data_IF_294474829575
#
_entry.id   IF_294474829575
#
_cell.length_a   1.000
_cell.length_b   1.000
_cell.length_c   1.000
_cell.angle_alpha   90.00
_cell.angle_beta   90.00
_cell.angle_gamma   90.00
#
_symmetry.space_group_name_H-M   'P 1'
#
loop_
_entity.id
_entity.type
_entity.pdbx_description
1 polymer ?
#
# COMPACT_ATOMS: atom_id res chain seq x y z
N UNK A 1 -6.41 -3.15 19.47
CA UNK A 1 -7.41 -3.32 18.66
C UNK A 1 -6.53 -5.13 18.92
N UNK A 2 -7.34 -6.21 18.77
CA UNK A 2 -6.59 -7.48 18.81
C UNK A 2 -6.09 -8.22 17.80
N UNK A 3 -5.22 -9.09 17.46
CA UNK A 3 -4.60 -9.37 16.54
C UNK A 3 -5.68 -10.26 15.79
N UNK A 4 -6.50 -10.98 16.30
CA UNK A 4 -7.64 -11.72 15.48
C UNK A 4 -8.49 -10.36 14.43
N UNK A 5 -8.55 -9.16 15.29
CA UNK A 5 -9.39 -8.44 14.29
C UNK A 5 -8.28 -7.88 13.60
N UNK A 6 -7.43 -7.51 13.57
CA UNK A 6 -6.00 -7.26 12.36
C UNK A 6 -5.98 -7.90 11.47
N UNK A 7 -5.87 -9.29 11.65
CA UNK A 7 -5.87 -10.21 10.48
C UNK A 7 -6.76 -10.37 9.39
N UNK A 8 -8.35 -10.19 10.06
CA UNK A 8 -9.19 -9.97 9.54
C UNK A 8 -9.38 -8.70 8.69
N UNK A 9 -8.85 -7.69 9.25
CA UNK A 9 -8.98 -6.41 8.15
C UNK A 9 -8.18 -6.41 7.61
N UNK A 10 -6.67 -6.99 7.62
CA UNK A 10 -5.59 -7.16 6.72
C UNK A 10 -6.46 -7.83 5.11
N UNK A 11 -7.37 -8.56 5.10
CA UNK A 11 -7.64 -9.02 4.28
C UNK A 11 -8.68 -7.98 3.21
N UNK A 12 -8.78 -7.17 3.89
CA UNK A 12 -9.93 -5.56 3.68
C UNK A 12 -8.99 -4.98 3.52
N UNK A 13 -8.31 -4.14 4.07
CA UNK A 13 -7.41 -2.81 4.37
C UNK A 13 -6.45 -2.68 3.91
N UNK A 14 -5.74 -4.35 3.06
CA UNK A 14 -4.13 -4.22 2.45
C UNK A 14 -4.46 -3.32 1.26
N UNK A 15 -5.63 -4.23 0.25
CA UNK A 15 -5.75 -4.09 -0.83
C UNK A 15 -7.36 -3.62 -1.40
N UNK A 16 -7.95 -2.94 -0.34
CA UNK A 16 -9.15 -2.01 -0.11
C UNK A 16 -10.10 -3.46 -1.16
N UNK A 17 -9.96 -4.96 -0.36
CA UNK A 17 -10.67 -5.59 -0.82
C UNK A 17 -12.63 -5.36 -0.38
N UNK A 18 -13.28 -5.84 -2.03
CA UNK A 18 -15.18 -5.55 -1.62
C UNK A 18 -15.58 -6.45 -1.94
N UNK A 19 -16.67 -6.96 -2.25
CA UNK A 19 -17.39 -7.92 -2.62
C UNK A 19 -18.22 -6.83 -3.79
N UNK A 20 -18.31 -7.44 -4.67
CA UNK A 20 -19.63 -7.05 -5.76
C UNK A 20 -20.28 -8.12 -6.26
N UNK A 21 -21.79 -7.72 -6.37
CA UNK A 21 -22.64 -8.83 -7.02
C UNK A 21 -22.73 -8.98 -8.28
N UNK A 22 -22.54 -10.33 -8.50
CA UNK A 22 -22.70 -10.36 -10.23
C UNK A 22 -23.75 -10.51 -10.97
N UNK A 23 -25.24 -10.39 -10.26
CA UNK A 23 -26.28 -10.44 -10.40
C UNK A 23 -26.63 -8.82 -10.71
N UNK A 24 -26.39 -8.03 -9.54
CA UNK A 24 -26.92 -6.28 -10.08
C UNK A 24 -26.04 -5.40 -10.03
N UNK A 25 -24.56 -5.60 -10.02
CA UNK A 25 -23.45 -4.61 -9.97
C UNK A 25 -23.00 -3.84 -8.75
N UNK A 26 -23.72 -4.29 -7.90
CA UNK A 26 -23.67 -3.68 -6.68
C UNK A 26 -22.43 -4.12 -6.13
N UNK A 27 -21.64 -2.86 -5.86
CA UNK A 27 -20.53 -3.26 -4.85
C UNK A 27 -20.35 -2.67 -3.39
N UNK A 28 -19.69 -4.01 -2.23
CA UNK A 28 -20.03 -3.40 -1.17
C UNK A 28 -18.84 -3.29 -0.37
N UNK A 29 -18.55 -2.03 0.36
CA UNK A 29 -17.46 -2.05 1.27
C UNK A 29 -17.20 -1.55 2.41
N UNK A 30 -17.43 -2.54 3.74
CA UNK A 30 -16.40 -3.64 4.18
C UNK A 30 -17.47 -4.93 2.94
N UNK A 31 -16.63 -5.91 2.64
CA UNK A 31 -16.68 -6.41 1.54
C UNK A 31 -18.29 -7.77 2.76
N UNK A 32 -19.55 -8.32 1.23
CA UNK A 32 -20.19 -8.91 2.16
C UNK A 32 -20.64 -10.07 1.40
N UNK A 33 -21.13 -11.34 1.80
CA UNK A 33 -21.83 -12.91 1.77
C UNK A 33 -22.28 -12.86 0.70
N UNK A 34 -23.41 -11.24 1.04
CA UNK A 34 -24.27 -11.54 -0.08
C UNK A 34 -25.12 -9.95 -0.29
N UNK A 35 -25.96 -9.68 -1.31
CA UNK A 35 -26.10 -8.85 -1.70
C UNK A 35 -27.61 -8.12 -0.92
N UNK A 36 -27.47 -6.55 -0.84
CA UNK A 36 -28.79 -6.11 -0.18
C UNK A 36 -29.82 -6.03 -1.27
N UNK A 37 -29.67 -6.16 -2.15
CA UNK A 37 -30.67 -6.14 -3.58
C UNK A 37 -31.18 -7.64 -4.01
N UNK A 38 -30.05 -8.85 -4.27
CA UNK A 38 -30.76 -10.18 -4.46
C UNK A 38 -31.01 -11.03 -3.16
N UNK A 39 -30.29 -10.81 -2.32
CA UNK A 39 -30.38 -10.86 -0.89
C UNK A 39 -29.54 -12.84 -1.20
N UNK A 40 -29.64 -13.41 -0.47
CA UNK A 40 -28.76 -14.61 0.05
C UNK A 40 -28.53 -15.58 -1.39
N UNK A 41 -29.32 -15.74 -2.37
CA UNK A 41 -29.21 -15.80 -3.73
C UNK A 41 -28.36 -15.42 -4.05
N UNK A 42 -27.30 -13.82 -4.23
CA UNK A 42 -26.60 -13.28 -4.74
C UNK A 42 -25.49 -14.17 -5.33
N UNK A 43 -24.81 -13.83 -6.39
CA UNK A 43 -23.42 -14.43 -6.56
C UNK A 43 -22.29 -13.47 -5.98
N UNK A 44 -21.70 -13.70 -5.17
CA UNK A 44 -20.66 -12.45 -5.30
C UNK A 44 -19.43 -12.92 -5.13
N UNK A 45 -18.64 -11.75 -6.04
CA UNK A 45 -17.38 -11.90 -6.86
C UNK A 45 -16.45 -10.52 -5.78
N UNK A 46 -15.28 -11.36 -5.56
CA UNK A 46 -14.22 -10.41 -4.60
C UNK A 46 -13.63 -9.46 -6.13
N UNK A 47 -13.33 -8.37 -5.57
CA UNK A 47 -12.84 -7.29 -5.87
C UNK A 47 -11.97 -6.65 -5.12
N UNK A 48 -10.69 -6.00 -5.62
CA UNK A 48 -9.60 -5.23 -5.31
C UNK A 48 -9.82 -3.71 -5.82
N UNK A 49 -9.14 -2.29 -4.68
CA UNK A 49 -8.53 -1.54 -5.91
C UNK A 49 -7.25 -0.54 -5.68
N UNK A 50 -6.24 -1.38 -4.88
CA UNK A 50 -5.24 -2.02 -4.85
C UNK A 50 -4.01 -1.21 -6.01
N UNK A 51 -4.42 -1.24 -7.40
CA UNK A 51 -3.37 -1.38 -8.49
C UNK A 51 -4.74 0.05 -8.66
N UNK A 52 -6.11 0.25 -8.76
CA UNK A 52 -7.00 0.78 -9.15
C UNK A 52 -6.82 2.24 -9.06
N UNK A 53 -7.09 3.51 -9.92
CA UNK A 53 -7.32 4.92 -9.67
C UNK A 53 -8.91 5.25 -9.43
N UNK A 54 -8.64 6.20 -8.22
CA UNK A 54 -9.73 6.94 -7.83
C UNK A 54 -9.89 8.00 -7.87
N UNK A 55 -10.85 8.95 -7.44
CA UNK A 55 -10.93 10.33 -7.43
C UNK A 55 -11.31 11.12 -6.00
N UNK A 56 -11.04 12.19 -5.60
CA UNK A 56 -11.09 12.43 -4.55
C UNK A 56 -12.24 13.38 -4.45
N UNK A 57 -13.50 12.55 -3.70
CA UNK A 57 -15.15 12.59 -3.97
C UNK A 57 -15.51 13.90 -3.00
N UNK A 58 -15.17 13.47 -1.58
CA UNK A 58 -15.45 14.82 -0.62
C UNK A 58 -14.54 14.97 0.32
N UNK A 59 -14.15 15.72 0.96
CA UNK A 59 -13.40 15.74 2.34
C UNK A 59 -13.39 16.91 3.50
N UNK A 60 -12.32 17.13 3.74
CA UNK A 60 -12.16 18.04 5.35
C UNK A 60 -10.69 17.97 5.09
N UNK A 61 -10.07 19.82 5.46
CA UNK A 61 -9.02 19.85 6.15
C UNK A 61 -9.33 19.60 7.47
N UNK A 62 -8.41 19.05 8.30
CA UNK A 62 -8.39 18.81 9.61
C UNK A 62 -7.10 19.44 10.09
N UNK A 63 -7.33 20.90 10.95
CA UNK A 63 -6.76 21.59 11.23
C UNK A 63 -6.31 21.43 12.75
N UNK A 64 -7.26 20.43 13.26
CA UNK A 64 -7.26 20.38 14.82
C UNK A 64 -6.91 18.93 15.06
N UNK A 65 -6.11 18.44 14.95
CA UNK A 65 -5.98 16.85 15.35
C UNK A 65 -6.23 16.49 16.52
N UNK A 66 -6.65 15.07 16.82
CA UNK A 66 -6.74 14.39 18.44
C UNK A 66 -4.96 14.52 18.56
N UNK A 67 -4.81 13.95 20.24
CA UNK A 67 -3.39 13.55 20.85
C UNK A 67 -3.07 12.64 19.60
N UNK A 68 -3.72 11.66 19.19
CA UNK A 68 -3.04 10.38 18.45
C UNK A 68 -2.58 10.71 17.27
N UNK A 69 -3.54 11.65 16.28
CA UNK A 69 -2.91 12.33 15.55
C UNK A 69 -2.22 13.61 15.52
N UNK A 70 -1.41 14.15 16.50
CA UNK A 70 -1.32 15.48 16.74
C UNK A 70 0.24 15.70 15.68
N UNK A 71 0.91 14.65 15.27
CA UNK A 71 1.94 14.57 14.51
C UNK A 71 1.93 14.79 12.74
N UNK A 72 0.76 14.92 12.24
CA UNK A 72 0.64 15.14 11.31
C UNK A 72 -0.07 16.88 11.24
N UNK A 73 0.12 17.35 12.33
CA UNK A 73 -0.59 19.31 12.21
C UNK A 73 -1.95 19.34 11.34
N UNK A 74 -1.84 19.84 10.27
CA UNK A 74 -2.88 19.70 9.48
C UNK A 74 -2.98 19.42 8.08
N UNK A 75 -3.78 18.15 8.47
CA UNK A 75 -4.28 16.97 6.92
C UNK A 75 -5.50 17.35 6.13
N UNK A 76 -5.25 16.54 5.17
CA UNK A 76 -6.82 16.56 4.50
C UNK A 76 -7.29 14.73 4.85
N UNK A 77 -8.65 14.63 5.15
CA UNK A 77 -9.26 13.47 5.19
C UNK A 77 -10.56 13.80 4.08
N UNK A 78 -11.41 12.31 4.06
CA UNK A 78 -12.46 12.65 3.01
C UNK A 78 -12.51 11.32 2.39
N UNK A 79 -13.44 10.75 1.63
CA UNK A 79 -14.06 10.16 0.58
C UNK A 79 -13.10 10.09 -0.83
N UNK A 80 -12.81 9.41 -1.12
CA UNK A 80 -12.02 8.43 -2.36
C UNK A 80 -13.42 7.83 -2.77
N UNK A 81 -13.99 8.08 -4.02
CA UNK A 81 -14.44 7.26 -5.27
C UNK A 81 -13.89 6.21 -6.31
N UNK A 82 -14.05 5.23 -6.00
CA UNK A 82 -13.50 4.40 -6.75
C UNK A 82 -14.69 3.28 -7.69
N UNK A 83 -14.80 3.43 -9.12
CA UNK A 83 -15.82 2.85 -9.38
C UNK A 83 -16.93 3.08 -8.73
N UNK A 84 -17.97 2.50 -8.43
CA UNK A 84 -18.89 2.42 -8.09
C UNK A 84 -18.95 2.45 -6.19
N UNK A 85 -17.98 2.39 -5.74
CA UNK A 85 -17.60 2.29 -3.97
C UNK A 85 -17.38 3.37 -3.93
N UNK A 86 -17.42 4.01 -2.56
CA UNK A 86 -17.04 5.15 -1.74
C UNK A 86 -16.30 4.60 -0.65
N UNK A 87 -15.60 5.21 -0.46
CA UNK A 87 -14.16 4.69 0.75
C UNK A 87 -13.21 5.91 1.40
N UNK A 88 -13.63 5.96 2.57
CA UNK A 88 -12.79 6.92 3.69
C UNK A 88 -11.46 6.81 3.41
N UNK A 89 -10.81 7.94 3.91
CA UNK A 89 -9.54 7.46 3.76
C UNK A 89 -8.71 9.17 3.88
N UNK A 90 -7.36 9.00 4.26
CA UNK A 90 -6.63 10.36 4.66
C UNK A 90 -5.70 10.56 3.19
N UNK A 91 -5.60 11.92 2.66
CA UNK A 91 -4.59 12.10 1.73
C UNK A 91 -3.25 12.09 2.47
N UNK A 92 -2.77 11.18 1.82
CA UNK A 92 -1.33 11.10 2.58
C UNK A 92 0.17 11.86 1.58
N UNK A 93 1.40 12.67 1.95
CA UNK A 93 1.99 13.60 1.22
C UNK A 93 1.74 14.80 0.88
N UNK A 94 0.43 15.20 1.52
CA UNK A 94 -0.03 16.57 1.03
C UNK A 94 0.04 16.93 2.12
N UNK A 95 0.68 18.11 2.31
CA UNK A 95 0.21 19.24 3.64
C UNK A 95 -0.61 20.41 3.41
N UNK A 96 -1.70 20.09 3.08
CA UNK A 96 -2.89 21.74 3.04
C UNK A 96 -2.42 22.81 3.84
N UNK A 97 -2.69 23.93 3.41
CA UNK A 97 -2.47 25.39 4.56
C UNK A 97 -4.00 25.45 5.14
N UNK A 98 -4.21 26.15 5.92
CA UNK A 98 -5.00 26.11 7.10
C UNK A 98 -6.33 26.53 6.63
N UNK A 99 -5.97 27.51 5.53
CA UNK A 99 -6.93 28.61 4.85
C UNK A 99 -7.24 27.70 3.53
N UNK A 100 -6.69 26.70 3.41
CA UNK A 100 -6.97 26.30 2.30
C UNK A 100 -8.53 25.67 1.92
N UNK A 101 -8.98 26.08 0.73
CA UNK A 101 -10.28 25.52 0.29
C UNK A 101 -10.55 24.50 -0.57
N UNK A 102 -11.49 23.47 0.51
CA UNK A 102 -11.51 21.70 0.16
C UNK A 102 -12.00 21.85 -1.48
N UNK A 103 -12.96 22.75 -2.19
CA UNK A 103 -13.12 22.62 -3.03
C UNK A 103 -11.97 22.49 -4.46
N UNK A 104 -10.25 22.90 -3.69
CA UNK A 104 -9.48 22.85 -5.01
C UNK A 104 -8.91 21.43 -5.16
N UNK A 105 -9.62 20.59 -4.07
CA UNK A 105 -8.94 19.29 -4.25
C UNK A 105 -9.87 18.14 -4.31
N UNK A 106 -11.13 18.61 -4.61
CA UNK A 106 -12.35 17.49 -5.20
C UNK A 106 -12.21 17.45 -6.46
N UNK A 107 -12.31 16.00 -6.97
CA UNK A 107 -12.62 15.81 -8.53
C UNK A 107 -10.85 15.35 -8.69
N UNK A 108 -9.98 15.34 -8.07
CA UNK A 108 -8.12 15.29 -8.29
C UNK A 108 -7.83 13.49 -8.30
N UNK A 109 -6.89 13.18 -8.99
CA UNK A 109 -7.31 11.60 -9.04
C UNK A 109 -6.45 11.33 -7.94
N UNK A 110 -6.47 10.32 -7.58
CA UNK A 110 -6.21 9.38 -6.22
C UNK A 110 -5.26 8.10 -6.54
N UNK A 111 -4.70 7.73 -5.96
CA UNK A 111 -4.01 6.46 -5.50
C UNK A 111 -3.42 6.12 -4.36
N UNK A 112 -4.36 4.66 -4.08
CA UNK A 112 -4.00 4.19 -2.58
C UNK A 112 -1.95 3.83 -2.47
N UNK A 113 -2.07 3.98 -1.66
CA UNK A 113 -0.90 3.94 -1.05
C UNK A 113 -0.94 3.45 0.70
N UNK A 114 -0.29 1.94 0.43
CA UNK A 114 0.15 1.13 1.43
C UNK A 114 1.05 1.34 2.94
N UNK A 115 0.38 1.84 3.72
CA UNK A 115 1.06 3.24 4.98
C UNK A 115 0.32 2.49 5.73
N UNK A 116 1.07 3.06 7.13
CA UNK A 116 1.31 2.66 8.58
C UNK A 116 0.12 3.35 9.01
N UNK A 117 -1.13 3.00 9.33
CA UNK A 117 -2.25 3.87 10.17
C UNK A 117 -2.19 4.11 11.63
N UNK A 118 -1.82 3.03 12.25
CA UNK A 118 -0.73 3.61 13.91
C UNK A 118 -0.53 1.64 14.53
N UNK A 119 0.09 2.14 15.60
CA UNK A 119 0.48 1.16 16.30
C UNK A 119 -0.12 1.23 18.02
N UNK A 120 -0.25 0.08 18.30
CA UNK A 120 -0.89 0.03 19.93
C UNK A 120 -0.17 -0.09 20.62
N UNK A 121 0.56 0.99 20.99
CA UNK A 121 1.35 1.55 22.12
C UNK A 121 2.61 1.15 21.77
N UNK A 122 3.99 0.66 22.65
CA UNK A 122 4.84 0.90 21.84
C UNK A 122 6.03 -0.93 21.61
N UNK A 123 5.04 -1.88 22.19
CA UNK A 123 5.35 -3.06 22.35
C UNK A 123 4.21 -3.86 21.38
N UNK A 124 2.85 -3.10 20.86
CA UNK A 124 1.89 -4.06 20.15
C UNK A 124 1.86 -3.84 18.70
N UNK A 125 0.69 -4.49 18.21
CA UNK A 125 0.66 -4.55 16.67
C UNK A 125 0.92 -3.10 16.05
N UNK A 126 1.73 -2.56 15.11
CA UNK A 126 0.99 -2.24 14.10
C UNK A 126 0.89 -2.78 12.70
N UNK A 127 -0.53 -2.04 12.92
CA UNK A 127 -1.30 -1.31 11.48
C UNK A 127 -1.24 -0.90 10.48
N UNK A 128 -1.65 -1.65 9.02
CA UNK A 128 -1.46 -1.27 7.78
C UNK A 128 -2.54 -0.94 6.94
N UNK A 129 -2.76 -0.12 6.14
CA UNK A 129 -3.69 -0.20 5.10
C UNK A 129 -3.43 1.11 4.34
N UNK A 130 -4.10 0.66 3.06
CA UNK A 130 -4.06 1.18 1.32
C UNK A 130 -5.41 2.16 1.55
N UNK A 131 -5.91 2.54 3.03
CA UNK A 131 -7.13 3.20 2.61
C UNK A 131 -6.23 4.85 2.87
N UNK A 132 -5.20 5.13 2.31
CA UNK A 132 -4.30 6.13 1.98
C UNK A 132 -4.24 6.52 0.95
N UNK A 133 -4.21 7.66 0.31
CA UNK A 133 -4.46 8.01 -0.57
C UNK A 133 -3.27 9.17 -0.57
N UNK A 134 -2.77 9.22 -2.13
CA UNK A 134 -1.74 10.49 -2.48
C UNK A 134 -2.47 10.75 -4.04
N UNK A 135 -2.60 11.93 -4.21
CA UNK A 135 -2.90 12.91 -5.64
C UNK A 135 -2.12 12.34 -6.89
N UNK A 136 -2.37 11.51 -7.70
CA UNK A 136 -2.46 10.48 -8.81
C UNK A 136 -1.44 11.63 -10.10
N UNK A 137 -1.51 12.87 -9.80
CA UNK A 137 -0.58 14.10 -10.75
C UNK A 137 0.74 14.55 -9.72
N UNK A 138 0.63 14.29 -8.80
CA UNK A 138 1.98 14.74 -7.73
C UNK A 138 2.97 13.91 -7.72
N UNK A 139 3.84 13.87 -6.56
CA UNK A 139 4.85 13.16 -6.37
C UNK A 139 5.09 11.60 -6.54
N UNK A 140 4.17 11.05 -6.50
CA UNK A 140 3.65 9.52 -7.05
C UNK A 140 2.97 9.19 -7.83
N UNK A 141 3.18 9.42 -9.35
CA UNK A 141 2.24 8.97 -10.66
C UNK A 141 1.83 7.66 -10.32
N UNK A 142 0.25 7.80 -10.75
CA UNK A 142 -0.28 6.40 -10.85
C UNK A 142 0.50 5.82 -12.45
N UNK A 143 0.57 4.32 -12.38
CA UNK A 143 0.93 3.95 -13.17
C UNK A 143 0.18 2.82 -13.25
N UNK A 144 0.03 2.70 -14.14
CA UNK A 144 -0.55 0.97 -15.13
C UNK A 144 -0.45 0.12 -14.62
N UNK A 145 -1.20 -0.99 -14.38
CA UNK A 145 -0.39 -2.38 -13.77
C UNK A 145 -1.20 -3.49 -15.52
N UNK A 146 -0.57 -3.47 -16.30
CA UNK A 146 -0.94 -4.26 -17.10
C UNK A 146 -0.13 -5.66 -17.21
N UNK A 147 -0.59 -6.49 -16.98
CA UNK A 147 -0.46 -8.30 -17.01
C UNK A 147 0.30 -8.51 -18.30
N UNK A 148 1.73 -8.68 -18.94
CA UNK A 148 1.36 -9.71 -19.68
C UNK A 148 1.98 -11.19 -19.57
N UNK A 149 1.87 -11.76 -20.60
CA UNK A 149 1.88 -13.59 -20.67
C UNK A 149 3.68 -13.63 -20.34
N UNK A 150 4.08 -14.49 -19.64
CA UNK A 150 5.33 -14.79 -19.84
C UNK A 150 5.36 -15.43 -21.24
N UNK A 151 6.54 -15.24 -22.47
CA UNK A 151 6.20 -15.49 -24.03
C UNK A 151 7.50 -16.65 -24.42
N UNK A 152 8.26 -16.32 -23.05
CA UNK A 152 10.05 -17.66 -23.33
C UNK A 152 9.83 -17.73 -22.26
N UNK A 153 10.77 -19.58 -21.77
CA UNK A 153 11.29 -19.66 -20.53
C UNK A 153 12.89 -19.72 -21.43
N UNK A 154 13.42 -19.09 -20.75
CA UNK A 154 15.18 -18.66 -20.62
C UNK A 154 15.75 -19.35 -19.22
N UNK A 155 17.02 -19.86 -19.90
CA UNK A 155 17.44 -20.95 -19.36
C UNK A 155 18.54 -19.91 -18.06
N UNK A 156 19.01 -18.68 -18.40
CA UNK A 156 19.71 -17.96 -17.64
C UNK A 156 18.76 -16.68 -17.07
N UNK A 157 19.05 -16.70 -15.39
CA UNK A 157 18.37 -15.49 -14.38
C UNK A 157 18.63 -13.94 -14.99
N UNK A 158 17.75 -13.44 -15.33
CA UNK A 158 18.18 -12.34 -15.52
C UNK A 158 16.93 -11.05 -14.52
N UNK A 159 16.87 -9.87 -14.70
CA UNK A 159 15.92 -9.16 -13.79
C UNK A 159 14.49 -8.22 -14.69
N UNK A 160 13.54 -8.93 -14.39
CA UNK A 160 12.42 -8.70 -15.45
C UNK A 160 11.67 -7.37 -14.90
N UNK A 161 11.91 -6.66 -13.49
CA UNK A 161 11.22 -5.49 -13.66
C UNK A 161 12.29 -5.31 -11.88
N UNK A 162 12.11 -3.75 -12.08
CA UNK A 162 12.42 -3.17 -10.50
C UNK A 162 11.94 -1.85 -10.07
N UNK A 163 11.50 -1.81 -8.88
CA UNK A 163 11.10 -0.55 -8.63
C UNK A 163 11.88 -0.06 -7.38
N UNK A 164 11.38 1.39 -7.29
CA UNK A 164 12.34 2.06 -5.95
C UNK A 164 10.91 3.17 -5.93
N UNK A 165 10.83 3.17 -4.33
CA UNK A 165 10.18 4.19 -3.42
C UNK A 165 11.17 5.12 -2.74
N UNK A 166 11.02 6.42 -2.96
CA UNK A 166 11.64 7.01 -1.92
C UNK A 166 10.74 8.31 -1.41
N UNK A 167 10.44 8.31 -0.13
CA UNK A 167 9.75 8.99 0.95
C UNK A 167 9.41 11.00 0.20
N UNK A 168 8.74 11.35 -0.23
CA UNK A 168 8.46 12.43 -0.49
C UNK A 168 9.00 14.03 0.23
N UNK A 169 9.13 13.47 1.63
CA UNK A 169 10.09 14.90 2.13
C UNK A 169 11.70 14.55 2.03
N UNK A 170 12.32 16.03 2.89
CA UNK A 170 13.57 16.35 1.99
C UNK A 170 14.07 17.13 3.38
N UNK A 171 15.00 16.59 3.82
CA UNK A 171 16.09 17.60 4.79
C UNK A 171 17.06 18.03 4.19
N UNK A 172 17.49 18.97 3.69
CA UNK A 172 18.58 19.82 3.22
C UNK A 172 20.11 19.39 3.78
N UNK A 173 20.92 19.14 3.38
CA UNK A 173 21.97 19.07 4.13
C UNK A 173 22.71 20.55 4.12
N UNK A 174 23.62 20.96 5.77
CA UNK A 174 23.82 22.13 5.16
C UNK A 174 25.27 22.26 4.64
N UNK A 175 25.68 23.16 3.55
CA UNK A 175 27.52 23.67 2.66
C UNK A 175 27.20 22.76 1.69
N UNK A 176 28.32 22.28 1.53
CA UNK A 176 28.36 21.06 0.55
C UNK A 176 28.22 19.71 0.41
N UNK A 177 27.19 19.06 1.49
CA UNK A 177 26.78 18.08 1.93
C UNK A 177 28.35 17.40 2.02
N UNK A 178 27.70 15.89 2.56
CA UNK A 178 28.85 14.71 2.54
C UNK A 178 28.75 13.77 1.14
N UNK A 179 29.62 13.79 0.66
CA UNK A 179 29.63 12.89 -0.55
C UNK A 179 29.19 13.56 -1.76
N UNK A 180 29.07 15.09 -1.59
CA UNK A 180 28.20 15.53 -2.79
C UNK A 180 26.85 15.28 -2.50
N UNK A 181 26.31 14.76 -1.42
CA UNK A 181 24.51 14.22 -1.17
C UNK A 181 23.97 15.81 -0.30
N UNK A 182 23.23 16.77 -1.32
CA UNK A 182 22.75 17.83 -1.16
C UNK A 182 21.56 17.85 0.16
N UNK A 183 20.98 16.61 -0.17
CA UNK A 183 19.64 16.69 0.49
C UNK A 183 19.27 14.89 0.90
N UNK A 184 18.62 14.76 1.79
CA UNK A 184 18.40 13.69 2.06
C UNK A 184 16.93 12.96 2.56
N UNK A 185 16.43 11.87 2.10
CA UNK A 185 15.01 11.22 2.29
C UNK A 185 14.35 11.70 3.65
N UNK A 186 13.43 12.58 4.13
CA UNK A 186 12.39 11.91 5.21
C UNK A 186 11.56 11.35 5.59
N UNK A 187 11.07 10.27 6.19
CA UNK A 187 10.24 9.27 5.84
C UNK A 187 9.21 9.98 6.97
N UNK A 188 7.90 9.90 6.18
CA UNK A 188 6.76 10.71 6.96
C UNK A 188 6.51 9.39 8.29
N UNK A 189 5.61 10.36 9.25
CA UNK A 189 5.36 9.16 10.54
C UNK A 189 4.28 7.66 10.19
N UNK A 190 3.58 8.14 9.20
CA UNK A 190 3.10 6.84 8.41
C UNK A 190 3.88 6.01 7.31
N UNK A 191 4.84 6.27 7.47
CA UNK A 191 6.07 5.58 6.70
C UNK A 191 7.02 4.68 7.80
N UNK A 192 7.37 3.12 6.87
CA UNK A 192 8.86 2.52 7.46
C UNK A 192 8.88 1.15 6.67
N UNK A 193 10.23 0.86 6.71
CA UNK A 193 10.78 -0.32 5.98
C UNK A 193 9.16 -1.26 5.32
N UNK A 194 8.25 -1.65 5.76
CA UNK A 194 7.15 -2.60 5.61
C UNK A 194 6.56 -1.81 4.40
N UNK A 195 5.90 -0.40 4.80
CA UNK A 195 5.48 0.31 3.71
C UNK A 195 6.41 0.59 2.32
N UNK A 196 7.52 1.09 2.15
CA UNK A 196 8.62 0.97 1.75
C UNK A 196 9.12 -0.52 0.73
N UNK A 197 9.28 -1.25 1.03
CA UNK A 197 8.82 -2.87 0.87
C UNK A 197 7.74 -2.81 -0.02
N UNK A 198 6.88 -2.60 0.49
CA UNK A 198 5.23 -3.24 -0.30
C UNK A 198 5.24 -2.13 -1.79
N UNK A 199 5.93 -0.78 -1.21
CA UNK A 199 5.19 0.35 -2.48
C UNK A 199 6.40 -0.01 -3.53
N UNK A 200 7.37 -0.22 -3.33
CA UNK A 200 8.48 -0.80 -4.06
C UNK A 200 8.06 -1.71 -4.66
N UNK A 201 7.96 -2.61 -4.44
CA UNK A 201 7.52 -4.24 -4.77
C UNK A 201 6.15 -4.21 -5.65
N UNK A 202 5.31 -3.16 -5.16
CA UNK A 202 4.34 -3.10 -5.89
C UNK A 202 5.01 -2.22 -7.59
N UNK A 203 5.66 -1.44 -7.67
CA UNK A 203 6.60 -0.68 -8.55
C UNK A 203 7.20 -1.81 -9.67
N UNK A 204 7.86 -2.45 -8.89
CA UNK A 204 8.52 -3.86 -9.38
C UNK A 204 7.40 -4.89 -10.24
N UNK A 205 6.37 -4.86 -9.47
CA UNK A 205 4.92 -5.81 -10.34
C UNK A 205 4.89 -4.89 -11.76
N UNK A 206 4.38 -4.03 -11.36
CA UNK A 206 3.76 -2.89 -12.68
C UNK A 206 5.16 -3.35 -13.53
N UNK A 207 6.16 -2.67 -13.36
CA UNK A 207 7.31 -2.83 -14.65
C UNK A 207 7.57 -3.90 -14.96
N UNK A 208 7.51 -4.92 -14.01
CA UNK A 208 7.71 -6.87 -14.71
C UNK A 208 6.67 -6.80 -15.49
N UNK A 209 5.70 -5.99 -15.28
CA UNK A 209 3.99 -6.86 -16.19
C UNK A 209 3.79 -8.54 -15.40
N UNK A 210 4.38 -8.51 -14.51
CA UNK A 210 3.75 -10.49 -14.60
C UNK A 210 2.69 -10.32 -13.15
N UNK A 211 2.15 -11.37 -13.59
CA UNK A 211 0.77 -11.57 -12.34
C UNK A 211 1.74 -12.45 -10.99
N UNK A 212 1.60 -11.95 -10.03
CA UNK A 212 2.08 -11.92 -8.66
C UNK A 212 2.25 -13.32 -8.38
N UNK A 213 1.36 -13.95 -8.89
CA UNK A 213 1.61 -15.27 -8.18
C UNK A 213 2.67 -16.29 -9.15
N UNK A 214 3.18 -15.41 -9.95
CA UNK A 214 4.70 -16.56 -10.68
C UNK A 214 5.90 -16.05 -9.20
N UNK A 215 5.27 -14.90 -8.29
CA UNK A 215 7.16 -14.58 -7.41
C UNK A 215 6.88 -15.88 -6.65
N UNK A 216 7.44 -16.72 -6.42
CA UNK A 216 7.72 -18.23 -5.69
C UNK A 216 8.61 -17.48 -4.08
N UNK A 217 9.24 -16.62 -4.34
CA UNK A 217 10.19 -15.93 -3.16
C UNK A 217 10.07 -14.96 -2.69
N UNK A 218 9.72 -14.23 -1.47
CA UNK A 218 9.90 -13.01 -1.50
C UNK A 218 11.22 -12.43 -0.26
N UNK A 219 12.37 -11.92 -0.64
CA UNK A 219 13.68 -11.41 0.04
C UNK A 219 13.60 -9.95 0.71
N UNK A 220 13.49 -9.98 1.92
CA UNK A 220 13.49 -8.42 2.60
C UNK A 220 14.85 -8.20 3.01
N UNK A 221 15.67 -6.84 2.94
CA UNK A 221 16.68 -6.87 3.48
C UNK A 221 16.62 -5.28 4.48
N UNK A 222 16.88 -5.67 6.05
CA UNK A 222 16.74 -4.43 6.29
C UNK A 222 17.63 -4.71 7.90
N UNK A 223 18.04 -2.89 8.13
CA UNK A 223 18.70 -2.73 9.56
C UNK A 223 17.76 -2.10 10.22
N UNK A 224 16.41 -1.81 9.80
CA UNK A 224 15.58 -1.22 10.73
C UNK A 224 14.37 -1.77 10.41
N UNK A 225 14.02 -2.88 10.94
CA UNK A 225 13.03 -3.99 10.59
C UNK A 225 12.04 -3.35 11.87
N UNK A 226 10.53 -3.29 11.24
CA UNK A 226 9.66 -2.87 11.78
C UNK A 226 9.05 -3.86 13.39
N UNK A 227 9.29 -4.60 12.99
CA UNK A 227 9.17 -5.62 14.05
C UNK A 227 10.66 -6.31 14.40
N UNK A 228 11.06 -6.74 15.65
CA UNK A 228 12.32 -7.81 16.01
C UNK A 228 11.82 -9.04 15.47
N UNK A 229 10.54 -9.72 15.28
CA UNK A 229 10.30 -10.75 15.24
C UNK A 229 9.07 -11.52 13.94
N UNK A 230 8.49 -10.09 13.60
CA UNK A 230 7.02 -10.79 13.18
C UNK A 230 7.91 -10.34 11.42
N UNK A 231 7.88 -11.32 10.64
CA UNK A 231 8.50 -11.27 9.55
C UNK A 231 7.58 -9.87 8.62
N UNK A 232 8.60 -9.01 8.07
CA UNK A 232 7.91 -8.06 6.97
C UNK A 232 7.62 -8.38 5.67
N UNK A 233 8.30 -9.69 4.88
CA UNK A 233 8.36 -9.94 3.74
C UNK A 233 6.92 -10.92 3.49
N UNK A 234 6.11 -11.34 4.86
CA UNK A 234 5.11 -11.71 5.31
C UNK A 234 3.98 -10.69 4.83
N UNK A 235 3.97 -9.76 5.41
CA UNK A 235 3.00 -8.66 5.04
C UNK A 235 3.65 -8.15 3.70
N UNK A 236 4.45 -8.40 3.09
CA UNK A 236 4.76 -7.75 1.74
C UNK A 236 4.27 -9.09 0.78
N UNK A 237 3.98 -9.95 1.13
CA UNK A 237 3.59 -11.90 0.26
C UNK A 237 1.96 -10.94 0.55
N UNK A 238 1.33 -11.13 1.61
CA UNK A 238 0.44 -10.93 1.62
C UNK A 238 -0.44 -9.49 0.93
N UNK A 239 0.05 -7.88 0.68
CA UNK A 239 -0.39 -7.20 0.22
C UNK A 239 0.30 -7.07 -0.88
N UNK A 240 0.78 -8.09 -1.74
CA UNK A 240 1.21 -7.96 -3.17
C UNK A 240 0.39 -9.58 -3.63
N UNK A 241 -0.02 -9.98 -2.72
CA UNK A 241 -0.04 -11.61 -3.67
C UNK A 241 0.83 -12.39 -4.01
N UNK A 242 1.74 -12.21 -3.35
CA UNK A 242 3.03 -13.16 -4.11
C UNK A 242 3.15 -14.19 -3.64
N UNK A 243 3.05 -14.90 -5.28
CA UNK A 243 2.65 -17.14 -5.38
C UNK A 243 1.39 -17.26 -5.06
N UNK A 244 1.06 -18.37 -4.76
CA UNK A 244 0.21 -19.40 -4.79
C UNK A 244 -1.09 -19.13 -3.87
N UNK A 245 -2.16 -18.55 -3.97
CA UNK A 245 -3.42 -18.15 -2.99
C UNK A 245 -3.80 -19.80 -2.49
N UNK A 246 -3.61 -19.57 -1.29
CA UNK A 246 -3.68 -20.78 -0.70
C UNK A 246 -5.08 -19.85 0.78
N UNK A 247 -6.13 -20.46 1.18
CA UNK A 247 -7.55 -19.93 1.84
C UNK A 247 -6.90 -18.06 2.03
N UNK A 248 -6.78 -17.68 2.91
CA UNK A 248 -6.70 -16.22 3.47
C UNK A 248 -5.54 -15.55 2.75
N UNK A 249 -4.46 -16.60 2.48
CA UNK A 249 -3.39 -16.05 2.58
C UNK A 249 -2.37 -16.86 1.27
N UNK A 250 -0.97 -16.66 0.88
CA UNK A 250 -0.49 -16.75 -0.38
C UNK A 250 0.80 -17.97 0.09
N UNK A 251 1.43 -18.48 -0.69
CA UNK A 251 1.92 -19.89 -0.61
C UNK A 251 3.35 -19.61 -1.72
N UNK A 252 4.76 -18.50 -0.28
CA UNK A 252 5.61 -18.05 -1.23
C UNK A 252 6.81 -18.20 0.06
N UNK A 253 7.82 -18.54 -0.43
CA UNK A 253 8.79 -18.46 0.27
C UNK A 253 9.48 -17.37 0.60
N UNK A 254 9.85 -17.11 1.61
CA UNK A 254 10.78 -15.69 2.36
C UNK A 254 11.50 -16.07 3.16
N UNK A 255 12.14 -14.63 3.31
CA UNK A 255 13.18 -14.76 4.26
C UNK A 255 13.76 -12.99 4.79
N UNK A 256 13.31 -12.70 5.59
CA UNK A 256 13.82 -11.27 6.52
C UNK A 256 15.60 -11.77 6.73
N UNK A 257 16.28 -10.79 6.13
CA UNK A 257 17.66 -10.63 6.58
C UNK A 257 17.97 -9.15 7.05
N UNK A 258 19.44 -9.05 7.81
CA UNK A 258 19.65 -7.52 8.00
C UNK A 258 20.33 -7.04 6.96
N UNK A 259 20.75 -6.34 6.03
CA UNK A 259 20.83 -5.48 4.90
C UNK A 259 20.64 -5.81 3.47
N UNK A 260 20.14 -4.94 3.41
CA UNK A 260 19.10 -5.25 1.74
C UNK A 260 20.60 -5.88 0.29
N UNK A 261 21.68 -6.00 0.90
CA UNK A 261 22.57 -6.45 -0.34
C UNK A 261 22.43 -8.11 0.50
N UNK A 262 22.58 -8.75 1.81
CA UNK A 262 22.30 -10.25 2.18
C UNK A 262 21.06 -10.36 1.11
N UNK A 263 20.21 -10.10 1.43
CA UNK A 263 18.70 -10.27 0.68
C UNK A 263 19.42 -10.08 -1.06
N UNK A 264 19.55 -9.62 -1.24
CA UNK A 264 20.10 -9.47 -2.47
C UNK A 264 20.62 -10.60 -3.07
N UNK A 265 21.61 -11.11 -2.76
CA UNK A 265 23.18 -11.93 -3.10
C UNK A 265 22.59 -12.96 -2.54
N UNK A 266 21.40 -13.42 -1.65
CA UNK A 266 21.07 -14.81 -0.93
C UNK A 266 20.78 -16.08 -2.50
N UNK A 267 21.41 -17.36 -1.69
CA UNK A 267 21.29 -18.48 -2.64
C UNK A 267 20.41 -19.62 -2.01
N UNK A 268 19.64 -19.04 -1.17
CA UNK A 268 18.53 -20.06 -0.46
C UNK A 268 17.76 -20.45 -1.50
N UNK A 269 18.21 -21.59 -2.32
CA UNK A 269 17.31 -22.92 -3.47
C UNK A 269 16.24 -23.32 -2.67
#
# INVERSE_FOLDING_TARGET
>A
MSEPMARRKSLIDYRITASECQDCGSVYFPPKSFCNVEGRASKMASVDYFYEQGEFYSGSIISAPTSQFKYLDTYLMGVAQFGNVKLPGRITDHTPGQTDDINQYIGRPLVPRFRRTYADGHDGLVYYSSLNFTFADEYYPRQEYVEVQPSKEIDRPGIVGYGAYIPKYRIKNDGKGILGVTERTLPFADEDTTTFSVEAGKRALIHAGLNSSYVKKCFVGSESPTYAVKPIMATVSQVLELGEKFEDGFFSGGVDTQFACKAATDLFI
#
